data_IF_098287357474
#
_entry.id   IF_098287357474
#
_cell.length_a   1.000
_cell.length_b   1.000
_cell.length_c   1.000
_cell.angle_alpha   90.00
_cell.angle_beta   90.00
_cell.angle_gamma   90.00
#
_symmetry.space_group_name_H-M   'P 1'
#
loop_
_entity.id
_entity.type
_entity.pdbx_description
1 polymer ?
#
# COMPACT_ATOMS: atom_id res chain seq x y z
N UNK A 1 19.64 6.93 18.57
CA UNK A 1 18.76 8.54 18.10
C UNK A 1 18.17 8.27 16.76
N UNK A 2 16.69 8.58 16.78
CA UNK A 2 15.66 8.52 15.46
C UNK A 2 16.16 9.76 14.40
N UNK A 3 16.34 9.80 13.22
CA UNK A 3 16.15 10.54 12.15
C UNK A 3 15.50 11.48 12.21
N UNK A 4 15.70 13.13 12.21
CA UNK A 4 14.37 14.03 12.41
C UNK A 4 13.06 13.73 11.59
N UNK A 5 13.22 13.07 10.30
CA UNK A 5 11.59 12.61 9.58
C UNK A 5 11.50 11.83 10.45
N UNK A 6 11.59 10.36 11.08
CA UNK A 6 10.95 9.61 12.08
C UNK A 6 10.23 10.35 12.92
N UNK A 7 11.01 11.46 13.63
CA UNK A 7 10.79 12.03 14.65
C UNK A 7 9.44 13.17 14.57
N UNK A 8 9.50 13.93 13.24
CA UNK A 8 8.64 14.58 12.31
C UNK A 8 7.26 13.45 12.62
N UNK A 9 7.21 12.32 11.66
CA UNK A 9 6.07 11.73 11.78
C UNK A 9 5.57 11.02 13.04
N UNK A 10 6.28 10.97 14.05
CA UNK A 10 6.02 10.40 15.51
C UNK A 10 5.45 11.31 15.98
N UNK A 11 5.69 12.41 15.77
CA UNK A 11 4.83 14.11 16.17
C UNK A 11 3.66 13.86 15.54
N UNK A 12 3.66 14.33 14.53
CA UNK A 12 2.62 14.71 13.59
C UNK A 12 1.15 13.22 13.92
N UNK A 13 1.83 12.15 13.86
CA UNK A 13 0.97 11.12 14.81
C UNK A 13 0.39 11.43 15.31
N UNK A 14 0.90 11.75 16.78
CA UNK A 14 0.66 11.72 18.07
C UNK A 14 -0.66 12.83 17.94
N UNK A 15 -0.32 13.97 16.97
CA UNK A 15 -1.24 15.10 17.57
C UNK A 15 -2.43 14.85 16.45
N UNK A 16 -2.55 14.09 15.85
CA UNK A 16 -3.61 13.76 14.85
C UNK A 16 -4.12 12.32 16.03
N UNK A 17 -4.08 12.10 16.89
CA UNK A 17 -4.58 10.66 17.51
C UNK A 17 -5.18 11.03 18.71
N UNK A 18 -4.32 12.39 19.07
CA UNK A 18 -5.10 13.19 20.34
C UNK A 18 -6.46 13.95 20.10
N UNK A 19 -6.40 14.60 18.30
CA UNK A 19 -7.11 15.28 17.93
C UNK A 19 -8.64 14.38 17.57
N UNK A 20 -8.17 13.46 17.45
CA UNK A 20 -8.86 11.72 16.47
C UNK A 20 -8.41 10.81 17.44
N UNK A 21 -9.17 10.35 18.34
CA UNK A 21 -8.62 8.75 19.17
C UNK A 21 -9.81 7.96 18.37
N UNK A 22 -8.98 7.19 18.22
CA UNK A 22 -9.94 6.32 17.51
C UNK A 22 -10.67 5.38 17.84
N UNK A 23 -11.09 5.45 18.86
CA UNK A 23 -12.27 4.79 19.81
C UNK A 23 -13.43 6.09 19.68
N UNK A 24 -13.46 6.81 19.76
CA UNK A 24 -14.33 7.77 18.72
C UNK A 24 -14.54 8.38 17.12
N UNK A 25 -13.60 7.24 16.61
CA UNK A 25 -14.18 7.40 14.82
C UNK A 25 -15.72 6.96 14.58
N UNK A 26 -15.93 7.98 13.89
CA UNK A 26 -17.67 7.75 13.35
C UNK A 26 -16.84 7.15 11.98
N UNK A 27 -18.27 6.21 11.60
CA UNK A 27 -18.31 5.45 10.35
C UNK A 27 -17.66 6.40 9.32
N UNK A 28 -18.33 7.37 8.71
CA UNK A 28 -17.65 8.77 7.80
C UNK A 28 -16.46 9.53 7.69
N UNK A 29 -15.76 9.60 8.97
CA UNK A 29 -14.48 9.71 9.50
C UNK A 29 -13.57 8.46 8.83
N UNK A 30 -14.16 7.31 9.49
CA UNK A 30 -13.40 6.21 9.19
C UNK A 30 -13.32 5.79 7.33
N UNK A 31 -14.41 5.79 7.12
CA UNK A 31 -14.52 5.93 5.19
C UNK A 31 -13.77 7.09 4.53
N UNK A 32 -13.84 8.40 5.11
CA UNK A 32 -13.04 9.38 4.61
C UNK A 32 -11.31 8.62 4.78
N UNK A 33 -10.77 8.35 5.38
CA UNK A 33 -9.47 7.58 5.94
C UNK A 33 -8.83 6.51 4.51
N UNK A 34 -10.12 5.96 4.56
CA UNK A 34 -9.95 4.89 3.81
C UNK A 34 -10.32 4.83 2.25
N UNK A 35 -10.89 5.83 2.04
CA UNK A 35 -10.90 6.88 0.45
C UNK A 35 -10.09 7.28 0.08
N UNK A 36 -9.49 8.18 0.92
CA UNK A 36 -7.75 8.91 0.72
C UNK A 36 -6.90 7.90 0.22
N UNK A 37 -6.38 6.91 1.47
CA UNK A 37 -5.81 5.46 0.98
C UNK A 37 -5.91 4.93 -0.03
N UNK A 38 -7.14 4.58 -0.80
CA UNK A 38 -7.61 3.89 -1.50
C UNK A 38 -7.53 4.68 -3.01
N UNK A 39 -7.64 6.13 -3.25
CA UNK A 39 -7.73 6.85 -3.80
C UNK A 39 -6.09 6.84 -4.17
N UNK A 40 -5.12 7.36 -3.43
CA UNK A 40 -3.77 7.73 -3.58
C UNK A 40 -3.23 6.30 -3.24
N UNK A 41 -3.91 5.43 -3.52
CA UNK A 41 -2.98 3.71 -4.03
C UNK A 41 -3.29 3.88 -5.50
N UNK A 42 -4.40 3.94 -5.71
CA UNK A 42 -4.46 3.75 -7.37
C UNK A 42 -3.85 5.11 -8.03
N UNK A 43 -3.84 6.08 -7.44
CA UNK A 43 -3.22 7.20 -8.44
C UNK A 43 -1.65 6.58 -8.39
N UNK A 44 -1.30 5.88 -8.11
CA UNK A 44 0.12 4.93 -8.23
C UNK A 44 0.35 4.47 -9.60
N UNK A 45 -1.14 3.71 -10.01
CA UNK A 45 -1.40 2.88 -11.40
C UNK A 45 -2.14 4.13 -12.39
N UNK A 46 -2.62 4.49 -11.92
CA UNK A 46 -3.78 5.82 -13.31
C UNK A 46 -3.25 7.00 -12.34
N UNK A 47 -1.92 8.05 -12.83
CA UNK A 47 -2.57 9.01 -12.11
C UNK A 47 -3.03 10.28 -13.23
N UNK A 48 -4.15 9.94 -13.59
CA UNK A 48 -5.32 10.87 -14.06
C UNK A 48 -6.52 10.75 -13.83
N UNK A 49 -6.60 9.71 -12.46
CA UNK A 49 -7.81 9.65 -11.72
C UNK A 49 -7.58 11.11 -10.95
N UNK A 50 -8.87 11.61 -10.83
CA UNK A 50 -9.10 13.11 -9.97
C UNK A 50 -10.05 12.59 -8.71
N UNK A 51 -9.58 12.99 -7.64
CA UNK A 51 -10.60 12.84 -6.03
C UNK A 51 -11.97 13.10 -6.33
N UNK A 52 -12.57 14.00 -7.02
CA UNK A 52 -13.57 14.19 -7.00
C UNK A 52 -14.49 13.14 -7.80
N UNK A 53 -13.96 12.63 -8.91
CA UNK A 53 -14.39 11.70 -9.25
C UNK A 53 -14.47 9.95 -9.03
N UNK A 54 -13.84 9.97 -8.17
CA UNK A 54 -13.41 8.94 -7.45
C UNK A 54 -14.55 8.99 -6.05
N UNK A 55 -14.86 10.04 -5.58
CA UNK A 55 -15.92 9.93 -4.52
C UNK A 55 -17.67 10.32 -4.78
N UNK A 56 -17.46 10.44 -6.16
CA UNK A 56 -19.00 10.51 -7.04
C UNK A 56 -19.08 8.98 -7.27
N UNK A 57 -18.53 8.42 -8.07
CA UNK A 57 -18.17 7.24 -8.32
C UNK A 57 -18.50 6.25 -6.85
N UNK A 58 -18.05 6.04 -5.95
CA UNK A 58 -18.03 5.40 -4.67
C UNK A 58 -19.30 5.64 -4.11
N UNK A 59 -20.06 6.89 -3.93
CA UNK A 59 -21.56 7.51 -3.84
C UNK A 59 -22.23 6.92 -5.07
N UNK A 60 -22.17 6.03 -5.80
CA UNK A 60 -22.97 5.58 -6.82
C UNK A 60 -23.43 6.73 -7.80
N UNK A 61 -22.64 7.98 -8.09
CA UNK A 61 -22.41 8.99 -9.13
C UNK A 61 -22.38 8.42 -10.63
N UNK A 62 -22.93 8.51 -11.49
CA UNK A 62 -22.33 8.32 -12.90
C UNK A 62 -21.16 9.21 -12.75
N UNK A 63 -19.99 8.75 -13.81
CA UNK A 63 -19.04 9.40 -13.85
C UNK A 63 -18.90 9.01 -15.01
N UNK A 64 -17.93 10.21 -16.20
CA UNK A 64 -17.69 10.15 -17.51
C UNK A 64 -16.79 10.54 -17.42
N UNK A 65 -15.71 9.58 -18.84
CA UNK A 65 -14.76 10.06 -19.29
C UNK A 65 -13.71 9.62 -18.15
N UNK A 66 -13.83 8.68 -17.42
CA UNK A 66 -12.82 8.05 -16.75
C UNK A 66 -12.73 6.60 -16.93
N UNK A 67 -11.02 6.10 -16.63
CA UNK A 67 -11.32 4.81 -17.02
C UNK A 67 -12.14 3.94 -15.93
N UNK A 68 -12.81 2.99 -16.85
CA UNK A 68 -13.76 1.91 -15.36
C UNK A 68 -12.38 1.31 -14.15
N UNK A 69 -11.78 0.68 -15.17
CA UNK A 69 -10.55 -0.33 -14.45
C UNK A 69 -10.15 0.29 -13.34
N UNK A 70 -9.74 1.88 -13.07
CA UNK A 70 -9.32 2.63 -12.42
C UNK A 70 -10.48 2.26 -11.06
N UNK A 71 -11.32 2.96 -11.49
CA UNK A 71 -12.85 3.35 -10.74
C UNK A 71 -13.00 1.89 -9.84
N UNK A 72 -13.15 0.46 -10.49
CA UNK A 72 -13.12 -0.72 -10.08
C UNK A 72 -12.43 -0.93 -8.81
N UNK A 73 -10.95 -0.64 -9.59
CA UNK A 73 -9.42 -0.80 -8.48
C UNK A 73 -9.43 -0.36 -7.15
N UNK A 74 -9.89 1.14 -7.32
CA UNK A 74 -10.46 1.85 -6.01
C UNK A 74 -11.91 1.24 -5.27
N UNK A 75 -12.94 1.20 -5.83
CA UNK A 75 -13.92 0.11 -4.33
C UNK A 75 -13.32 -0.69 -4.45
N UNK A 76 -12.43 -1.91 -5.56
CA UNK A 76 -12.38 -2.92 -4.57
C UNK A 76 -11.14 -2.99 -3.50
N UNK A 77 -9.89 -1.83 -3.39
CA UNK A 77 -9.42 -1.58 -2.01
C UNK A 77 -9.93 -1.31 -1.12
N UNK A 78 -11.09 -0.15 -1.38
CA UNK A 78 -11.43 0.32 -0.41
C UNK A 78 -12.40 -1.14 0.67
N UNK A 79 -13.24 -1.94 -0.23
CA UNK A 79 -13.37 -3.04 0.24
C UNK A 79 -12.90 -3.65 0.94
N UNK A 80 -11.91 -4.05 0.66
CA UNK A 80 -10.62 -5.32 0.95
C UNK A 80 -10.45 -4.44 2.52
N UNK A 81 -9.76 -3.37 2.52
CA UNK A 81 -9.85 -2.27 3.75
C UNK A 81 -10.72 -2.22 4.56
N UNK A 82 -11.64 -1.74 4.34
CA UNK A 82 -13.22 -2.37 5.35
C UNK A 82 -12.77 -3.33 6.00
N UNK A 83 -13.24 -4.46 5.14
CA UNK A 83 -13.07 -5.61 5.68
C UNK A 83 -12.12 -6.16 6.69
N UNK A 84 -10.84 -5.38 6.49
CA UNK A 84 -9.84 -5.67 6.77
C UNK A 84 -9.70 -4.81 8.99
N UNK A 85 -10.04 -3.79 8.50
CA UNK A 85 -10.38 -2.83 9.27
C UNK A 85 -11.47 -3.59 10.40
N UNK A 86 -12.86 -3.93 9.75
CA UNK A 86 -13.79 -4.76 10.95
C UNK A 86 -12.95 -5.64 11.54
N UNK A 87 -12.00 -6.77 11.24
CA UNK A 87 -11.55 -7.50 11.50
C UNK A 87 -10.31 -7.64 11.88
N UNK A 88 -9.49 -6.43 11.84
CA UNK A 88 -8.37 -6.19 12.45
C UNK A 88 -7.73 -6.90 13.45
N UNK A 89 -7.98 -6.98 14.69
CA UNK A 89 -7.18 -8.07 15.76
C UNK A 89 -6.76 -9.35 15.41
N UNK A 90 -7.89 -10.30 14.06
CA UNK A 90 -7.82 -11.29 13.65
C UNK A 90 -6.93 -11.30 12.40
N UNK A 91 -6.26 -9.98 11.72
CA UNK A 91 -5.29 -10.36 11.17
C UNK A 91 -3.87 -10.28 11.64
N UNK A 92 -3.41 -11.44 10.74
CA UNK A 92 -2.21 -12.08 11.04
C UNK A 92 -1.69 -12.22 9.09
N UNK A 93 -0.33 -11.74 9.67
CA UNK A 93 0.45 -11.91 8.00
C UNK A 93 0.83 -13.30 7.46
N UNK A 94 0.23 -13.70 6.40
CA UNK A 94 0.31 -15.22 5.94
C UNK A 94 0.58 -15.61 4.84
N UNK A 95 0.72 -16.34 4.36
CA UNK A 95 0.71 -16.93 2.61
C UNK A 95 -1.12 -16.41 2.62
N UNK A 96 -1.94 -17.48 2.71
CA UNK A 96 -3.13 -17.40 2.75
C UNK A 96 -3.97 -15.88 2.95
N UNK A 97 -3.45 -15.25 4.12
CA UNK A 97 -4.18 -13.86 4.25
C UNK A 97 -3.77 -12.94 3.29
N UNK A 98 -2.76 -12.67 2.43
CA UNK A 98 -1.78 -12.01 1.33
C UNK A 98 -2.67 -12.90 -0.22
N UNK A 99 -2.78 -14.08 -0.02
CA UNK A 99 -3.05 -14.92 -0.85
C UNK A 99 -5.21 -14.40 -1.32
N UNK A 100 -5.72 -14.42 -0.40
CA UNK A 100 -6.92 -14.10 0.29
C UNK A 100 -6.80 -12.26 -0.15
N UNK A 101 -6.27 -11.85 -0.08
CA UNK A 101 -5.99 -10.18 -0.29
C UNK A 101 -6.08 -9.60 -1.38
N UNK A 102 -5.09 -10.98 -2.30
CA UNK A 102 -4.92 -10.83 -3.84
C UNK A 102 -6.17 -11.26 -4.53
N UNK A 103 -7.00 -12.37 -4.13
CA UNK A 103 -8.27 -13.08 -4.30
C UNK A 103 -9.27 -11.88 -4.36
N UNK A 104 -9.37 -11.06 -3.45
CA UNK A 104 -10.28 -10.16 -3.11
C UNK A 104 -10.13 -9.09 -4.36
N UNK A 105 -8.96 -8.77 -4.56
CA UNK A 105 -8.29 -7.38 -5.29
C UNK A 105 -8.82 -7.95 -6.95
N UNK A 106 -8.77 -9.04 -7.17
CA UNK A 106 -7.99 -9.38 -8.83
C UNK A 106 -9.40 -10.35 -9.15
N UNK A 107 -10.77 -10.33 -8.27
CA UNK A 107 -11.23 -11.54 -8.79
C UNK A 107 -12.08 -11.11 -9.99
N UNK A 108 -12.02 -9.44 -9.92
CA UNK A 108 -12.87 -9.10 -11.43
C UNK A 108 -11.86 -9.50 -12.29
N UNK A 109 -12.40 -9.89 -14.11
CA UNK A 109 -11.28 -9.64 -15.13
C UNK A 109 -11.06 -8.03 -15.18
N UNK A 110 -11.71 -6.69 -14.98
CA UNK A 110 -11.75 -5.53 -15.05
C UNK A 110 -10.25 -4.72 -14.09
N UNK A 111 -10.37 -6.08 -12.93
CA UNK A 111 -9.05 -5.78 -12.21
C UNK A 111 -7.53 -5.55 -12.97
N UNK A 112 -7.55 -6.03 -13.58
CA UNK A 112 -6.20 -6.64 -14.65
C UNK A 112 -5.86 -5.79 -15.55
N UNK A 113 -4.66 -5.81 -15.23
CA UNK A 113 -3.80 -4.64 -16.33
C UNK A 113 -2.92 -5.28 -17.51
N UNK A 114 -2.80 -6.80 -17.13
CA UNK A 114 -2.58 -8.07 -18.26
C UNK A 114 -3.63 -8.37 -18.03
N UNK A 115 -3.71 -9.42 -19.71
CA UNK A 115 -4.58 -10.65 -19.63
C UNK A 115 -5.31 -11.46 -18.70
N UNK A 116 -6.55 -11.64 -18.46
CA UNK A 116 -6.88 -11.99 -17.11
C UNK A 116 -6.57 -13.33 -17.17
N UNK A 117 -6.01 -14.14 -16.33
CA UNK A 117 -6.17 -15.46 -15.61
C UNK A 117 -6.62 -15.96 -14.29
N UNK A 118 -7.91 -16.40 -14.44
CA UNK A 118 -8.72 -16.73 -13.80
C UNK A 118 -8.21 -17.90 -12.55
N UNK A 119 -6.96 -18.39 -13.18
CA UNK A 119 -6.65 -19.96 -12.31
C UNK A 119 -5.10 -19.14 -11.88
N UNK A 120 -4.84 -17.90 -11.97
CA UNK A 120 -3.87 -17.06 -10.94
C UNK A 120 -4.80 -16.25 -9.96
N UNK A 121 -5.95 -16.04 -9.59
CA UNK A 121 -7.00 -15.15 -8.86
C UNK A 121 -6.29 -16.01 -7.30
N UNK A 122 -5.83 -15.22 -6.57
CA UNK A 122 -5.52 -15.65 -5.27
C UNK A 122 -4.07 -17.16 -5.32
N UNK A 123 -3.86 -17.10 -6.26
CA UNK A 123 -2.78 -17.87 -6.40
C UNK A 123 -1.34 -17.07 -6.95
N UNK A 124 0.11 -17.41 -6.63
CA UNK A 124 1.25 -17.01 -6.66
C UNK A 124 1.71 -17.36 -8.56
N UNK A 125 2.40 -16.30 -8.90
CA UNK A 125 2.38 -16.52 -10.36
C UNK A 125 2.85 -17.78 -10.69
N UNK A 126 2.57 -18.45 -11.87
CA UNK A 126 3.33 -19.90 -12.28
C UNK A 126 3.97 -19.56 -13.54
N UNK A 127 4.35 -18.55 -13.89
CA UNK A 127 5.00 -17.81 -15.39
C UNK A 127 6.04 -16.34 -14.72
N UNK A 128 7.25 -16.61 -15.58
CA UNK A 128 8.22 -15.69 -15.57
C UNK A 128 7.58 -14.06 -15.69
N UNK A 129 8.04 -13.43 -14.84
CA UNK A 129 7.01 -12.02 -14.71
C UNK A 129 8.26 -10.81 -15.13
N UNK A 130 8.17 -9.45 -15.91
CA UNK A 130 8.88 -9.03 -15.83
C UNK A 130 8.22 -7.28 -15.83
N UNK A 131 8.70 -6.96 -15.02
CA UNK A 131 8.17 -5.44 -13.97
C UNK A 131 8.23 -4.50 -15.03
N UNK A 132 7.87 -4.14 -15.94
CA UNK A 132 7.54 -2.92 -16.85
C UNK A 132 7.93 -1.24 -15.78
N UNK A 133 8.78 -0.43 -16.29
CA UNK A 133 9.34 0.36 -15.46
C UNK A 133 9.73 1.71 -16.76
N UNK A 134 8.97 0.97 -17.70
CA UNK A 134 9.07 2.17 -19.05
C UNK A 134 8.27 3.40 -18.75
N UNK A 135 8.49 4.50 -19.28
CA UNK A 135 9.29 5.09 -20.12
C UNK A 135 10.93 5.27 -19.10
N UNK A 136 10.91 5.29 -18.10
CA UNK A 136 11.92 6.06 -17.02
C UNK A 136 12.86 5.13 -16.72
N UNK A 137 12.50 3.71 -16.75
CA UNK A 137 14.08 2.83 -16.44
C UNK A 137 13.90 1.48 -17.00
N UNK A 138 14.98 0.70 -17.03
CA UNK A 138 15.25 -0.05 -17.69
C UNK A 138 14.21 -1.57 -17.15
N UNK A 139 13.59 -2.54 -17.65
CA UNK A 139 12.42 -3.74 -17.30
C UNK A 139 13.31 -4.59 -16.09
N UNK A 140 12.23 -5.03 -15.42
CA UNK A 140 13.34 -5.76 -14.03
C UNK A 140 13.05 -7.27 -13.71
N UNK A 141 13.50 -8.26 -14.19
CA UNK A 141 13.39 -9.29 -14.01
C UNK A 141 13.06 -9.94 -12.64
N UNK A 142 11.97 -10.38 -11.96
CA UNK A 142 12.10 -11.09 -10.64
C UNK A 142 12.61 -12.04 -10.39
N UNK A 143 12.24 -12.68 -9.10
CA UNK A 143 12.66 -14.47 -8.67
C UNK A 143 11.88 -15.35 -9.73
N UNK A 144 12.68 -16.09 -9.90
CA UNK A 144 11.97 -17.07 -10.49
C UNK A 144 10.41 -17.71 -9.97
N UNK A 145 9.79 -17.70 -11.20
CA UNK A 145 8.76 -18.68 -10.21
C UNK A 145 8.33 -19.58 -9.85
N UNK A 146 9.18 -20.56 -10.07
CA UNK A 146 9.21 -22.11 -9.95
C UNK A 146 9.82 -22.00 -8.48
N UNK A 147 10.56 -21.03 -7.56
CA UNK A 147 11.13 -20.68 -6.56
C UNK A 147 10.28 -20.53 -5.32
N UNK A 148 9.01 -19.44 -5.85
CA UNK A 148 8.37 -18.47 -5.21
C UNK A 148 7.44 -19.30 -4.26
N UNK A 149 6.94 -20.59 -4.23
CA UNK A 149 6.16 -21.23 -3.28
C UNK A 149 7.36 -21.91 -1.78
N UNK A 150 8.03 -21.61 -2.15
CA UNK A 150 9.55 -22.19 -1.56
C UNK A 150 10.30 -21.15 -0.95
N UNK A 151 9.99 -19.99 -1.20
CA UNK A 151 10.64 -18.90 -0.63
C UNK A 151 9.79 -17.40 0.19
N UNK A 152 8.45 -17.98 -0.49
CA UNK A 152 7.48 -17.23 0.07
C UNK A 152 6.98 -17.47 2.17
N UNK A 153 7.00 -18.46 1.64
CA UNK A 153 6.45 -18.94 3.59
C UNK A 153 7.02 -18.57 4.50
N UNK A 154 9.01 -18.48 4.24
CA UNK A 154 10.28 -17.99 4.66
C UNK A 154 10.14 -16.42 4.73
N UNK A 155 9.85 -16.07 3.73
CA UNK A 155 9.90 -14.46 3.95
C UNK A 155 8.28 -13.97 4.54
N UNK A 156 6.95 -14.43 4.39
CA UNK A 156 5.66 -14.05 4.72
C UNK A 156 6.15 -14.33 6.68
N UNK A 157 7.00 -15.33 7.07
CA UNK A 157 6.81 -15.38 8.77
C UNK A 157 8.25 -14.42 9.08
N UNK A 158 9.10 -13.94 8.61
CA UNK A 158 10.10 -13.08 8.53
C UNK A 158 9.75 -11.50 8.76
N UNK A 159 7.99 -11.18 7.93
CA UNK A 159 7.47 -9.95 7.74
C UNK A 159 7.29 -9.84 8.82
N UNK A 160 6.11 -10.86 9.28
CA UNK A 160 5.11 -11.29 10.57
C UNK A 160 5.73 -11.34 11.35
N UNK A 161 7.27 -11.87 12.06
CA UNK A 161 8.05 -11.08 13.13
C UNK A 161 8.34 -9.88 13.33
N UNK A 162 8.92 -9.04 12.03
CA UNK A 162 9.37 -7.82 12.01
C UNK A 162 7.99 -7.13 12.21
N UNK A 163 6.85 -7.28 12.03
CA UNK A 163 5.42 -6.23 12.37
C UNK A 163 5.22 -6.63 13.89
N UNK A 164 5.85 -7.97 14.77
CA UNK A 164 5.38 -7.88 16.38
C UNK A 164 5.83 -7.43 17.09
N UNK A 165 6.82 -7.15 16.66
CA UNK A 165 8.19 -6.39 17.51
C UNK A 165 8.59 -4.75 16.90
N UNK A 166 7.32 -4.15 16.38
CA UNK A 166 7.53 -2.39 16.05
C UNK A 166 7.78 -1.80 17.47
N UNK A 167 8.63 -0.80 17.44
CA UNK A 167 8.90 0.07 18.46
C UNK A 167 9.32 1.19 17.73
N UNK A 168 8.46 2.30 17.65
CA UNK A 168 8.55 3.68 17.08
C UNK A 168 10.14 4.44 18.30
N UNK A 169 10.22 4.46 18.99
CA UNK A 169 11.59 4.89 19.84
C UNK A 169 12.93 4.34 18.95
N UNK A 170 12.93 2.99 18.21
CA UNK A 170 14.42 2.79 17.94
C UNK A 170 13.74 2.45 16.45
N UNK A 171 14.77 3.01 15.43
CA UNK A 171 15.17 3.20 14.00
C UNK A 171 14.40 1.70 13.22
N UNK A 172 15.21 0.83 13.66
CA UNK A 172 15.15 -0.18 12.81
C UNK A 172 13.93 -1.28 13.07
N UNK A 173 13.30 -0.66 14.60
CA UNK A 173 11.58 -1.13 14.79
C UNK A 173 10.55 0.11 14.72
N UNK A 174 11.33 1.05 13.38
CA UNK A 174 10.11 1.85 13.56
C UNK A 174 8.78 1.02 13.06
N UNK A 175 7.60 1.49 13.09
CA UNK A 175 6.36 1.73 11.81
C UNK A 175 7.25 1.54 10.26
N UNK A 176 7.76 2.89 9.75
CA UNK A 176 7.88 2.80 8.62
C UNK A 176 8.77 2.73 7.87
N UNK A 177 10.31 1.96 9.22
CA UNK A 177 10.85 1.35 8.28
C UNK A 177 10.70 -0.14 8.06
N UNK A 178 9.84 -0.51 8.99
CA UNK A 178 9.47 -1.87 8.92
C UNK A 178 8.58 -2.18 7.33
N UNK A 179 7.48 -0.97 7.30
CA UNK A 179 6.55 -1.38 5.97
C UNK A 179 7.52 -0.97 4.85
N UNK A 180 8.69 -0.04 4.90
CA UNK A 180 9.43 0.54 4.06
C UNK A 180 10.23 -0.41 3.31
N UNK A 181 10.82 -1.74 4.38
CA UNK A 181 11.68 -3.11 4.44
C UNK A 181 10.77 -3.88 3.67
N UNK A 182 9.40 -3.95 3.61
CA UNK A 182 8.37 -4.95 3.49
C UNK A 182 8.34 -4.72 2.22
N UNK A 183 7.80 -3.32 1.80
CA UNK A 183 7.63 -2.76 0.68
C UNK A 183 8.54 -3.43 -0.53
N UNK A 184 9.71 -2.72 -0.76
CA UNK A 184 10.86 -2.85 -1.24
C UNK A 184 10.64 -4.24 -1.37
N UNK A 185 11.00 -5.10 -0.25
CA UNK A 185 10.96 -6.27 -0.74
C UNK A 185 10.17 -7.26 -1.73
N UNK A 186 8.69 -6.54 -0.92
CA UNK A 186 7.47 -7.79 -1.78
C UNK A 186 7.50 -6.65 -3.14
N UNK A 187 7.51 -5.62 -3.49
CA UNK A 187 7.76 -5.09 -4.60
C UNK A 187 9.06 -5.63 -5.94
N UNK A 188 10.20 -5.90 -5.39
CA UNK A 188 11.44 -5.45 -5.58
C UNK A 188 12.28 -6.86 -5.82
N UNK A 189 11.91 -7.87 -5.35
CA UNK A 189 12.31 -9.11 -5.12
C UNK A 189 11.77 -10.02 -5.29
N UNK A 190 10.35 -10.01 -4.38
CA UNK A 190 9.55 -11.16 -4.66
C UNK A 190 8.28 -11.22 -5.90
N UNK A 191 7.69 -10.18 -5.84
CA UNK A 191 6.73 -9.81 -7.15
C UNK A 191 5.88 -11.40 -7.32
N UNK A 192 5.04 -11.49 -6.24
CA UNK A 192 4.88 -13.05 -6.01
C UNK A 192 3.29 -13.09 -6.94
N UNK A 193 3.03 -12.49 -7.76
CA UNK A 193 1.67 -12.46 -8.68
C UNK A 193 1.99 -11.55 -9.81
N UNK A 194 0.91 -12.42 -10.98
CA UNK A 194 0.96 -12.23 -12.11
C UNK A 194 0.64 -10.72 -12.26
N UNK A 195 -0.23 -10.20 -11.34
CA UNK A 195 -0.36 -8.84 -11.62
C UNK A 195 -1.07 -8.38 -10.00
N UNK A 196 -1.21 -7.11 -9.82
CA UNK A 196 -2.00 -6.46 -8.67
C UNK A 196 -0.85 -6.13 -7.49
N UNK A 197 0.44 -6.87 -7.47
CA UNK A 197 1.38 -7.12 -6.78
C UNK A 197 1.51 -5.47 -5.91
N UNK A 198 1.40 -4.33 -6.62
CA UNK A 198 1.29 -2.89 -6.15
C UNK A 198 0.32 -2.78 -5.13
N UNK A 199 -0.96 -3.33 -5.44
CA UNK A 199 -2.17 -2.97 -4.86
C UNK A 199 -2.24 -3.91 -3.54
N UNK A 200 -1.97 -5.04 -3.28
CA UNK A 200 -1.32 -5.83 -2.32
C UNK A 200 -0.53 -5.25 -1.75
N UNK A 201 0.34 -5.16 -1.39
CA UNK A 201 1.30 -4.96 -1.04
C UNK A 201 1.27 -3.45 -0.31
N UNK A 202 0.55 -2.21 -0.78
CA UNK A 202 -0.32 -1.19 0.13
C UNK A 202 -1.32 -1.70 0.89
N UNK A 203 -2.40 -2.70 0.61
CA UNK A 203 -3.26 -3.09 1.39
C UNK A 203 -2.55 -3.85 2.69
N UNK A 204 -1.97 -4.72 2.91
CA UNK A 204 -0.81 -5.09 3.93
C UNK A 204 -0.11 -4.03 4.59
N UNK A 205 0.16 -3.11 3.55
CA UNK A 205 0.82 -1.83 4.91
C UNK A 205 -0.37 -0.84 5.34
N UNK A 206 -1.49 -1.11 4.76
CA UNK A 206 -2.79 -0.15 5.40
C UNK A 206 -3.08 -1.05 6.72
N UNK A 207 -2.92 -2.82 6.76
CA UNK A 207 -3.41 -3.28 7.63
C UNK A 207 -2.34 -3.08 8.75
N UNK A 208 -1.05 -3.15 8.77
CA UNK A 208 -0.19 -3.53 10.00
C UNK A 208 -0.12 -1.62 10.53
N UNK A 209 -0.92 -0.76 9.55
CA UNK A 209 -0.33 0.74 9.92
C UNK A 209 -1.28 0.55 10.26
N UNK A 210 -2.93 0.40 10.60
CA UNK A 210 -3.83 0.21 11.63
C UNK A 210 -3.70 -0.38 12.80
N UNK A 211 -2.95 -1.66 12.80
CA UNK A 211 -2.81 -2.73 13.97
C UNK A 211 -2.30 -2.03 15.27
N UNK A 212 -1.29 -0.97 14.86
CA UNK A 212 -0.01 -0.31 15.38
C UNK A 212 -0.56 1.17 15.65
N UNK A 213 -1.93 0.96 15.50
CA UNK A 213 -2.56 2.68 16.18
C UNK A 213 -2.58 3.71 14.91
N UNK A 214 -1.65 3.53 13.86
CA UNK A 214 -1.60 4.50 12.80
C UNK A 214 -3.20 4.65 11.84
N UNK A 215 -3.38 5.60 11.43
CA UNK A 215 -4.56 5.67 10.09
C UNK A 215 -3.94 4.87 8.93
N UNK A 216 -4.88 4.25 8.30
CA UNK A 216 -4.76 3.83 7.10
C UNK A 216 -3.93 5.41 6.14
N UNK A 217 -2.71 5.26 6.02
CA UNK A 217 -2.14 6.51 5.26
C UNK A 217 -1.41 6.06 3.98
N UNK A 218 -1.26 7.19 3.12
CA UNK A 218 -0.09 6.63 2.06
C UNK A 218 0.19 8.20 1.43
N UNK A 219 1.31 8.09 1.03
CA UNK A 219 1.87 9.40 0.20
C UNK A 219 1.03 9.90 0.08
N UNK A 220 0.69 11.18 -0.59
CA UNK A 220 0.13 11.84 -1.51
C UNK A 220 0.31 11.94 -2.50
N UNK A 221 -0.37 11.34 -3.98
CA UNK A 221 0.00 11.04 -5.04
C UNK A 221 -1.13 12.25 -5.65
N UNK A 222 -0.86 13.38 -6.15
CA UNK A 222 -1.61 13.99 -7.20
C UNK A 222 -1.42 14.48 -8.32
N UNK A 223 -0.11 14.29 -9.04
CA UNK A 223 -0.04 14.05 -10.15
C UNK A 223 1.52 13.50 -10.72
N UNK A 224 1.33 13.98 -11.84
CA UNK A 224 2.87 12.59 -12.70
C UNK A 224 3.82 12.87 -12.08
N UNK A 225 4.85 13.83 -11.69
CA UNK A 225 5.86 14.29 -10.57
C UNK A 225 5.67 13.44 -9.56
N UNK A 226 5.08 13.25 -9.20
CA UNK A 226 5.00 12.72 -7.62
C UNK A 226 4.85 10.84 -7.60
N UNK A 227 4.34 10.66 -8.61
CA UNK A 227 3.90 9.27 -9.66
C UNK A 227 5.09 8.83 -9.46
N UNK A 228 6.27 9.36 -10.39
CA UNK A 228 7.36 9.44 -10.78
C UNK A 228 8.23 9.46 -9.63
N UNK A 229 7.97 10.05 -8.63
CA UNK A 229 9.17 10.34 -7.54
C UNK A 229 9.26 9.08 -7.11
N UNK A 230 7.63 8.78 -6.52
CA UNK A 230 7.38 7.44 -5.83
C UNK A 230 7.92 6.11 -6.72
N UNK A 231 8.09 6.35 -7.98
CA UNK A 231 9.03 4.66 -8.44
C UNK A 231 10.34 5.37 -8.59
N UNK A 232 10.67 6.22 -8.74
CA UNK A 232 11.95 6.36 -8.66
C UNK A 232 12.79 6.00 -7.29
N UNK A 233 12.18 6.56 -6.81
CA UNK A 233 12.12 5.79 -4.80
C UNK A 233 12.34 4.24 -5.15
N UNK A 234 11.51 4.36 -5.07
CA UNK A 234 11.78 2.46 -5.54
C UNK A 234 12.78 1.87 -5.98
N UNK A 235 12.88 1.95 -7.55
CA UNK A 235 14.22 1.92 -8.20
C UNK A 235 15.82 2.19 -7.66
N UNK A 236 15.86 3.72 -7.01
CA UNK A 236 16.90 3.79 -6.38
C UNK A 236 17.29 3.19 -5.10
N UNK A 237 16.52 2.47 -4.06
CA UNK A 237 16.51 2.03 -3.14
C UNK A 237 16.89 0.39 -3.62
N UNK A 238 16.43 -0.31 -4.38
CA UNK A 238 17.26 -1.38 -5.24
C UNK A 238 18.74 -1.38 -5.39
N UNK A 239 18.65 -0.03 -6.43
CA UNK A 239 20.01 0.09 -7.22
C UNK A 239 20.95 0.18 -5.68
N UNK A 240 20.60 0.82 -4.68
CA UNK A 240 21.69 1.40 -3.45
C UNK A 240 21.75 0.21 -2.29
N UNK A 241 20.75 -0.69 -2.76
CA UNK A 241 20.23 -1.83 -1.79
C UNK A 241 20.16 -1.19 -0.40
N UNK A 242 18.98 -0.14 -0.33
CA UNK A 242 18.85 0.43 0.89
C UNK A 242 17.29 0.61 0.90
N UNK A 243 17.15 0.58 2.29
CA UNK A 243 15.54 1.13 2.36
C UNK A 243 15.14 2.69 3.06
N UNK A 244 16.48 3.46 2.90
CA UNK A 244 16.28 4.20 3.71
C UNK A 244 15.87 5.77 2.96
N UNK A 245 15.76 5.88 1.66
CA UNK A 245 14.98 6.70 0.56
C UNK A 245 13.17 6.40 0.77
N UNK A 246 13.01 5.43 0.86
CA UNK A 246 11.60 4.56 0.84
C UNK A 246 11.40 5.51 2.32
N UNK A 247 11.94 5.17 3.61
CA UNK A 247 11.79 5.28 4.53
C UNK A 247 11.05 6.70 4.61
N UNK A 248 12.19 7.65 4.17
CA UNK A 248 11.85 8.76 4.17
C UNK A 248 10.98 9.68 3.48
N UNK A 249 10.65 9.01 2.32
CA UNK A 249 9.83 9.26 1.22
C UNK A 249 8.14 9.14 2.35
N UNK A 250 8.27 8.01 2.99
CA UNK A 250 7.18 7.72 3.68
C UNK A 250 7.09 8.46 4.76
N UNK A 251 7.99 8.84 5.57
CA UNK A 251 8.43 9.55 6.36
C UNK A 251 7.76 10.85 6.30
N UNK A 252 7.62 11.54 4.99
CA UNK A 252 7.90 12.79 4.52
C UNK A 252 6.17 13.11 4.28
N UNK A 253 5.76 12.56 3.28
CA UNK A 253 4.75 12.29 2.55
C UNK A 253 3.45 12.17 3.14
N UNK A 254 3.87 11.15 4.70
CA UNK A 254 2.32 10.46 6.11
C UNK A 254 2.53 11.91 6.99
N UNK A 255 3.55 12.35 7.14
CA UNK A 255 3.44 13.50 7.81
C UNK A 255 2.97 14.85 7.00
N UNK A 256 2.95 14.87 5.99
CA UNK A 256 2.65 16.40 5.80
C UNK A 256 0.58 16.07 5.64
N UNK A 257 0.41 14.67 5.52
CA UNK A 257 -1.08 14.00 5.19
C UNK A 257 -1.81 14.58 6.68
N UNK A 258 -0.89 13.77 8.07
CA UNK A 258 -0.90 14.15 9.03
C UNK A 258 -1.54 14.82 9.69
N UNK A 259 -0.72 16.14 9.13
CA UNK A 259 -0.79 17.76 9.46
C UNK A 259 -1.90 18.65 9.35
N UNK A 260 -2.01 18.38 7.84
CA UNK A 260 -2.95 18.86 6.72
C UNK A 260 -4.41 18.04 7.35
N UNK A 261 -4.51 16.76 8.08
CA UNK A 261 -5.70 16.41 8.48
C UNK A 261 -6.53 16.61 9.81
N UNK A 262 -4.95 17.30 10.73
CA UNK A 262 -5.24 17.41 11.97
C UNK A 262 -5.52 18.78 11.88
N UNK A 263 -5.35 19.88 10.70
CA UNK A 263 -5.87 20.98 10.50
C UNK A 263 -6.92 21.34 10.29
N UNK A 264 -7.83 20.08 8.92
CA UNK A 264 -9.06 20.07 8.87
C UNK A 264 -10.12 20.59 10.04
N UNK A 265 -10.95 21.64 10.04
CA UNK A 265 -11.84 21.84 10.99
C UNK A 265 -13.15 20.75 11.12
#
# INVERSE_FOLDING_TARGET
MLPDYLLNFNKALSDFQEKYPRDHWTESFRDSLINDYSFYSARVEDSKLQYGDTIRFLNNETVRGVNLNSLMGISDHQSVLKNLLDSLNNFSLSEDSIKEVHRCLMESPLAWETEFKPELVGNYRNIPTIGSRQPFFEDKEYIAHYNLENVMGTWVGMFDNRFSDIDNTTEDKHILTRIAYFHNKFLNELHPFADGNGRVCRIVIGAVLMQNGCPPIFPEITNQEEQIEYITTIVNCEQENSDVLLVKYFAEGMTDYLIRRTNEA
#
